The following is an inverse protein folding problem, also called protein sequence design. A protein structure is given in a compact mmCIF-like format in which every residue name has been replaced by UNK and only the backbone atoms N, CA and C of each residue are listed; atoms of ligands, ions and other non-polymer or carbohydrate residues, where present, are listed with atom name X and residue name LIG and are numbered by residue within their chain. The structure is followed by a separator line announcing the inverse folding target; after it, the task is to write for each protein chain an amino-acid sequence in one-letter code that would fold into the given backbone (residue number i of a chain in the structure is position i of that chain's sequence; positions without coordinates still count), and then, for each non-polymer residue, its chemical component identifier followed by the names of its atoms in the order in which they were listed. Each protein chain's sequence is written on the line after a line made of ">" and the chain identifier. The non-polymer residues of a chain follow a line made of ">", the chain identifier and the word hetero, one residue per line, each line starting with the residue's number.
data_IF_842424248321
#
_entry.id   IF_842424248321
#
_cell.length_a   1.000
_cell.length_b   1.000
_cell.length_c   1.000
_cell.angle_alpha   90.00
_cell.angle_beta   90.00
_cell.angle_gamma   90.00
#
_symmetry.space_group_name_H-M   'P 1'
#
loop_
_entity.id
_entity.type
_entity.pdbx_description
1 polymer ?
#
# COMPACT_ATOMS: atom_id res chain seq x y z
N UNK A 1 -46.01 11.27 7.75
CA UNK A 1 -44.92 11.11 7.33
C UNK A 1 -43.85 10.34 8.03
N UNK A 2 -43.59 9.13 6.71
CA UNK A 2 -42.48 8.49 7.23
C UNK A 2 -41.10 9.37 7.42
N UNK A 3 -40.77 9.45 8.85
CA UNK A 3 -39.11 10.04 9.05
C UNK A 3 -38.43 9.18 8.40
N UNK A 4 -37.60 10.17 7.36
CA UNK A 4 -36.68 9.38 6.34
C UNK A 4 -35.56 9.02 7.86
N UNK A 5 -35.06 7.88 7.51
CA UNK A 5 -33.93 6.91 8.67
C UNK A 5 -32.86 7.61 8.18
N UNK A 6 -31.94 8.61 8.31
CA UNK A 6 -30.77 9.52 7.84
C UNK A 6 -30.28 8.29 8.29
N UNK A 7 -29.37 7.07 7.24
CA UNK A 7 -28.73 6.17 7.31
C UNK A 7 -27.13 6.31 7.37
N UNK A 8 -26.76 6.03 8.22
CA UNK A 8 -24.97 6.37 8.76
C UNK A 8 -24.35 5.39 7.66
N UNK A 9 -22.72 6.08 7.60
CA UNK A 9 -21.73 5.11 7.37
C UNK A 9 -21.83 3.72 7.34
N UNK A 10 -22.05 3.38 8.63
CA UNK A 10 -22.20 2.34 9.12
C UNK A 10 -23.17 1.41 8.58
N UNK A 11 -24.35 2.05 8.49
CA UNK A 11 -25.52 1.51 8.22
C UNK A 11 -25.47 1.04 6.93
N UNK A 12 -25.19 1.58 6.28
CA UNK A 12 -24.88 1.45 4.51
C UNK A 12 -23.51 0.27 4.03
N UNK A 13 -22.67 0.24 4.97
CA UNK A 13 -21.87 -0.93 5.15
C UNK A 13 -22.73 -2.26 5.95
N UNK A 14 -23.02 -2.06 6.91
CA UNK A 14 -23.91 -3.17 7.45
C UNK A 14 -24.89 -3.96 6.52
N UNK A 15 -25.73 -3.17 5.69
CA UNK A 15 -26.84 -3.75 4.71
C UNK A 15 -25.83 -4.11 3.24
N UNK A 16 -25.06 -3.40 2.75
CA UNK A 16 -23.82 -4.19 1.93
C UNK A 16 -23.43 -5.35 1.99
N UNK A 17 -22.71 -5.66 3.76
CA UNK A 17 -21.95 -6.82 4.22
C UNK A 17 -23.06 -8.25 4.17
N UNK A 18 -24.33 -7.60 4.83
CA UNK A 18 -25.28 -8.43 4.63
C UNK A 18 -26.16 -9.26 2.98
N UNK A 19 -25.99 -7.79 2.16
CA UNK A 19 -26.45 -8.43 0.72
C UNK A 19 -24.96 -9.81 0.35
N UNK A 20 -23.75 -9.32 0.47
CA UNK A 20 -22.64 -9.93 -0.14
C UNK A 20 -22.84 -11.33 0.93
N UNK A 21 -22.71 -11.80 2.22
CA UNK A 21 -23.25 -12.86 2.32
C UNK A 21 -24.47 -13.49 2.23
N UNK A 22 -25.67 -12.94 2.26
CA UNK A 22 -26.89 -13.40 2.19
C UNK A 22 -27.54 -13.14 0.43
N UNK A 23 -27.38 -12.45 -0.36
CA UNK A 23 -27.67 -12.11 -1.13
C UNK A 23 -26.81 -11.80 -2.56
N UNK A 24 -26.23 -12.80 -2.80
CA UNK A 24 -25.02 -12.55 -3.82
C UNK A 24 -25.46 -11.73 -5.09
N UNK A 25 -26.63 -12.18 -5.46
CA UNK A 25 -27.63 -11.52 -6.86
C UNK A 25 -27.81 -9.87 -6.34
N UNK A 26 -28.35 -9.61 -5.25
CA UNK A 26 -28.56 -8.50 -4.95
C UNK A 26 -27.43 -7.31 -4.79
N UNK A 27 -26.19 -8.16 -4.22
CA UNK A 27 -24.78 -7.63 -4.28
C UNK A 27 -24.12 -7.07 -5.41
N UNK A 28 -24.41 -7.88 -6.75
CA UNK A 28 -23.93 -7.79 -8.07
C UNK A 28 -24.54 -6.83 -8.78
N UNK A 29 -26.23 -6.65 -8.64
CA UNK A 29 -26.85 -5.53 -8.79
C UNK A 29 -26.17 -3.92 -8.49
N UNK A 30 -26.05 -4.15 -6.86
CA UNK A 30 -24.96 -3.22 -6.19
C UNK A 30 -24.09 -2.36 -6.89
N UNK A 31 -23.46 -3.60 -7.38
CA UNK A 31 -22.31 -3.23 -7.78
C UNK A 31 -22.32 -2.47 -9.69
N UNK A 32 -22.72 -3.29 -10.32
CA UNK A 32 -23.28 -2.91 -11.33
C UNK A 32 -23.98 -1.42 -11.62
N UNK A 33 -25.35 -0.70 -10.39
CA UNK A 33 -25.72 0.61 -10.73
C UNK A 33 -25.33 0.93 -9.92
N UNK A 34 -24.08 1.08 -9.23
CA UNK A 34 -23.00 1.66 -8.73
C UNK A 34 -21.15 2.45 -8.70
N UNK A 35 -20.74 1.26 -9.62
CA UNK A 35 -19.66 1.35 -10.31
C UNK A 35 -20.11 1.27 -11.87
N UNK A 36 -19.38 2.75 -12.22
CA UNK A 36 -18.92 2.88 -13.77
C UNK A 36 -18.11 2.54 -14.17
N UNK A 37 -17.39 1.57 -15.05
CA UNK A 37 -15.80 1.37 -15.49
C UNK A 37 -15.57 2.41 -16.20
N UNK A 38 -16.45 2.75 -17.23
CA UNK A 38 -15.93 3.34 -18.37
C UNK A 38 -15.57 5.05 -17.35
N UNK A 39 -15.85 5.37 -16.86
CA UNK A 39 -15.21 6.61 -16.26
C UNK A 39 -13.50 6.16 -15.36
N UNK A 40 -13.75 4.61 -14.73
CA UNK A 40 -12.55 4.52 -14.27
C UNK A 40 -11.20 3.75 -15.38
N UNK A 41 -12.14 3.59 -16.30
CA UNK A 41 -10.88 2.75 -17.38
C UNK A 41 -10.26 3.92 -18.30
N UNK A 42 -8.89 4.07 -17.95
CA UNK A 42 -8.17 4.97 -18.78
C UNK A 42 -8.21 4.75 -20.33
N UNK A 43 -8.34 6.32 -21.25
CA UNK A 43 -8.80 6.35 -23.05
C UNK A 43 -7.30 5.45 -23.34
N UNK A 44 -6.50 5.59 -23.18
CA UNK A 44 -5.27 5.00 -23.28
C UNK A 44 -5.07 3.56 -23.10
N UNK A 45 -5.61 3.12 -22.04
CA UNK A 45 -5.70 1.57 -21.64
C UNK A 45 -6.63 0.71 -22.84
N UNK A 46 -7.69 1.82 -23.28
CA UNK A 46 -9.33 1.25 -24.09
C UNK A 46 -8.13 1.19 -25.64
N UNK A 47 -7.13 2.40 -25.96
CA UNK A 47 -6.56 2.16 -27.15
C UNK A 47 -5.85 0.92 -27.61
N UNK A 48 -4.79 1.10 -26.51
CA UNK A 48 -3.76 0.04 -26.59
C UNK A 48 -4.42 -1.81 -26.29
N UNK A 49 -5.51 -1.76 -25.70
CA UNK A 49 -6.14 -2.81 -25.64
C UNK A 49 -7.27 -3.45 -27.05
N UNK A 50 -7.55 -2.38 -28.23
CA UNK A 50 -8.15 -2.47 -28.84
C UNK A 50 -7.36 -2.04 -30.45
N UNK A 51 -5.98 -1.79 -29.61
CA UNK A 51 -5.16 -1.82 -30.66
C UNK A 51 -5.49 -2.98 -31.97
N UNK A 52 -5.07 -3.04 -33.19
CA UNK A 52 -5.06 -3.87 -34.16
C UNK A 52 -3.59 -4.78 -33.95
N UNK A 53 -3.72 -5.92 -33.54
CA UNK A 53 -2.84 -7.00 -33.28
C UNK A 53 -2.91 -8.27 -34.38
N UNK A 54 -3.54 -8.13 -35.88
CA UNK A 54 -4.06 -9.11 -36.76
C UNK A 54 -4.93 -10.22 -36.30
N UNK A 55 -5.48 -10.15 -35.10
CA UNK A 55 -6.68 -11.29 -34.52
C UNK A 55 -7.60 -9.93 -33.89
N UNK A 56 -9.05 -10.30 -33.90
CA UNK A 56 -9.98 -9.88 -33.36
C UNK A 56 -10.15 -10.58 -31.71
N UNK A 57 -10.22 -9.45 -30.72
CA UNK A 57 -10.28 -9.91 -29.25
C UNK A 57 -11.45 -10.82 -29.14
N UNK A 58 -11.78 -11.45 -28.97
CA UNK A 58 -12.85 -12.24 -28.26
C UNK A 58 -13.69 -11.81 -27.73
N UNK A 59 -13.10 -11.27 -25.89
CA UNK A 59 -13.37 -10.85 -25.02
C UNK A 59 -13.14 -9.46 -24.65
N UNK A 60 -14.37 -8.36 -24.01
CA UNK A 60 -14.24 -7.05 -24.36
C UNK A 60 -13.67 -6.91 -22.80
N UNK A 61 -12.94 -5.34 -22.78
CA UNK A 61 -11.77 -5.26 -21.68
C UNK A 61 -12.56 -5.11 -20.67
N UNK A 62 -13.53 -4.44 -20.10
CA UNK A 62 -14.23 -4.63 -19.47
C UNK A 62 -15.39 -6.27 -18.35
N UNK A 63 -14.97 -6.99 -19.65
CA UNK A 63 -15.45 -8.32 -19.02
C UNK A 63 -13.96 -8.89 -18.43
N UNK A 64 -12.79 -8.85 -18.47
CA UNK A 64 -11.69 -9.30 -17.79
C UNK A 64 -11.32 -8.16 -16.78
N UNK A 65 -11.64 -7.04 -16.82
CA UNK A 65 -11.21 -6.36 -15.31
C UNK A 65 -12.69 -6.40 -14.37
N UNK A 66 -14.10 -6.46 -15.01
CA UNK A 66 -14.69 -7.63 -13.65
C UNK A 66 -14.39 -8.46 -13.29
N UNK A 67 -14.15 -9.77 -13.90
CA UNK A 67 -14.09 -10.64 -13.60
C UNK A 67 -12.31 -10.69 -12.66
N UNK A 68 -11.30 -10.18 -12.50
CA UNK A 68 -9.92 -9.68 -11.80
C UNK A 68 -10.65 -8.86 -10.35
N UNK A 69 -11.48 -8.31 -10.80
CA UNK A 69 -12.13 -7.33 -9.73
C UNK A 69 -12.67 -8.39 -8.82
N UNK A 70 -14.15 -8.90 -9.52
CA UNK A 70 -14.94 -10.23 -8.70
C UNK A 70 -14.06 -10.94 -7.99
N UNK A 71 -12.98 -11.45 -8.67
CA UNK A 71 -12.24 -12.39 -8.60
C UNK A 71 -11.14 -11.65 -6.71
N UNK A 72 -11.31 -10.37 -6.63
CA UNK A 72 -10.58 -9.86 -5.83
C UNK A 72 -11.55 -9.68 -4.38
N UNK A 73 -12.68 -9.14 -4.85
CA UNK A 73 -14.44 -9.05 -3.77
C UNK A 73 -14.37 -9.96 -3.11
N UNK A 74 -14.86 -11.31 -4.20
CA UNK A 74 -15.19 -12.65 -3.30
C UNK A 74 -13.70 -13.49 -2.91
N UNK A 75 -12.46 -12.61 -2.77
CA UNK A 75 -11.57 -13.76 -2.34
C UNK A 75 -11.02 -14.83 -3.44
N UNK A 76 -11.21 -15.22 -4.42
CA UNK A 76 -10.87 -16.21 -5.29
C UNK A 76 -9.76 -16.74 -5.38
N UNK A 77 -9.26 -17.62 -4.38
CA UNK A 77 -7.80 -17.81 -4.64
C UNK A 77 -7.07 -17.99 -6.14
N UNK A 78 -7.77 -18.60 -6.87
CA UNK A 78 -6.67 -19.26 -8.43
C UNK A 78 -8.13 -18.69 -9.14
N UNK A 79 -7.06 -18.54 -10.09
CA UNK A 79 -7.30 -17.84 -11.84
C UNK A 79 -8.45 -19.61 -12.38
N UNK A 80 -8.27 -20.30 -11.68
CA UNK A 80 -8.90 -21.78 -12.10
C UNK A 80 -10.10 -21.78 -11.55
N UNK A 81 -10.17 -21.39 -10.30
CA UNK A 81 -11.80 -21.06 -9.24
C UNK A 81 -12.32 -20.28 -9.82
N UNK A 82 -11.88 -19.23 -10.35
CA UNK A 82 -12.76 -18.22 -10.66
C UNK A 82 -12.90 -18.81 -12.19
N UNK A 83 -12.39 -19.33 -13.10
CA UNK A 83 -13.04 -19.74 -14.30
C UNK A 83 -14.39 -20.86 -13.84
N UNK A 84 -13.65 -22.04 -13.13
CA UNK A 84 -15.35 -22.81 -12.56
C UNK A 84 -16.53 -21.82 -12.51
N UNK A 85 -16.35 -21.02 -11.27
CA UNK A 85 -17.22 -20.13 -11.07
C UNK A 85 -17.83 -19.38 -11.88
N UNK A 86 -17.32 -18.78 -13.11
CA UNK A 86 -18.12 -18.40 -14.25
C UNK A 86 -18.46 -19.28 -15.60
N UNK A 87 -17.85 -20.69 -15.12
CA UNK A 87 -18.29 -22.01 -15.83
C UNK A 87 -19.82 -22.19 -15.49
N UNK A 88 -20.18 -22.05 -14.13
CA UNK A 88 -21.17 -23.29 -13.08
C UNK A 88 -21.99 -21.69 -13.29
N UNK A 89 -21.79 -20.43 -12.83
CA UNK A 89 -22.58 -19.59 -12.17
C UNK A 89 -23.02 -18.64 -13.69
N UNK A 90 -24.26 -18.42 -14.55
CA UNK A 90 -24.48 -18.09 -15.52
C UNK A 90 -24.61 -16.43 -15.00
N UNK A 91 -25.75 -16.45 -13.79
CA UNK A 91 -25.48 -14.85 -13.64
C UNK A 91 -24.05 -14.33 -13.56
N UNK A 92 -23.16 -14.95 -12.78
CA UNK A 92 -21.70 -13.83 -12.22
C UNK A 92 -21.35 -13.79 -13.81
N UNK A 93 -21.36 -14.70 -14.75
CA UNK A 93 -20.40 -14.81 -15.88
C UNK A 93 -21.22 -13.84 -17.27
N UNK A 94 -22.56 -13.00 -16.99
CA UNK A 94 -23.11 -12.33 -17.52
C UNK A 94 -22.93 -11.03 -17.23
N UNK A 95 -22.81 -10.82 -15.53
CA UNK A 95 -22.86 -9.96 -14.89
C UNK A 95 -21.12 -9.21 -15.73
N UNK A 96 -20.18 -10.06 -15.45
CA UNK A 96 -18.83 -9.49 -15.91
C UNK A 96 -19.19 -9.43 -17.36
N UNK A 97 -20.24 -9.85 -18.41
CA UNK A 97 -20.28 -9.60 -19.37
C UNK A 97 -19.72 -10.74 -20.33
N UNK A 98 -19.37 -11.63 -20.28
CA UNK A 98 -18.47 -13.14 -21.06
C UNK A 98 -19.87 -13.71 -21.85
N UNK A 99 -20.05 -13.89 -22.92
CA UNK A 99 -21.15 -14.52 -23.68
C UNK A 99 -20.38 -16.24 -23.52
N UNK A 100 -18.85 -16.01 -23.60
CA UNK A 100 -17.97 -17.64 -23.14
C UNK A 100 -16.85 -17.58 -22.41
N UNK A 101 -17.09 -18.51 -21.40
CA UNK A 101 -16.05 -18.61 -20.51
C UNK A 101 -14.42 -18.23 -21.21
N UNK A 102 -13.32 -17.88 -20.60
CA UNK A 102 -12.39 -17.66 -21.07
C UNK A 102 -10.94 -18.86 -20.49
N UNK A 103 -10.38 -19.08 -21.03
CA UNK A 103 -9.32 -20.03 -20.92
C UNK A 103 -8.53 -19.37 -19.64
N UNK A 104 -7.79 -20.59 -18.88
CA UNK A 104 -7.41 -19.89 -17.63
C UNK A 104 -5.54 -18.86 -18.67
N UNK A 105 -5.12 -19.53 -19.41
CA UNK A 105 -4.11 -18.44 -20.58
C UNK A 105 -4.64 -17.39 -20.66
N UNK A 106 -5.73 -17.05 -20.84
CA UNK A 106 -5.84 -15.62 -21.32
C UNK A 106 -6.37 -14.64 -20.23
N UNK A 107 -6.38 -15.29 -19.36
CA UNK A 107 -6.68 -14.50 -17.69
C UNK A 107 -5.17 -14.34 -17.37
N UNK A 108 -4.25 -15.13 -17.61
CA UNK A 108 -2.83 -14.57 -17.03
C UNK A 108 -2.43 -14.28 -17.61
N UNK A 109 -2.65 -14.08 -19.48
CA UNK A 109 -1.77 -12.67 -20.39
C UNK A 109 -2.42 -11.88 -20.20
N UNK A 110 -3.66 -11.34 -20.04
CA UNK A 110 -4.32 -10.04 -19.17
C UNK A 110 -3.72 -9.63 -18.49
N UNK A 111 -3.33 -10.45 -16.86
CA UNK A 111 -2.70 -9.41 -16.04
C UNK A 111 -1.11 -9.34 -16.37
N UNK A 112 -0.66 -10.08 -17.39
CA UNK A 112 0.90 -9.91 -17.86
C UNK A 112 1.21 -8.89 -18.59
N UNK A 113 0.11 -9.21 -20.27
CA UNK A 113 0.20 -8.06 -21.14
C UNK A 113 0.16 -6.28 -20.89
N UNK A 114 -0.98 -6.32 -19.95
CA UNK A 114 -1.81 -5.15 -19.48
C UNK A 114 -0.92 -4.66 -17.99
N UNK A 115 -0.09 -5.01 -17.58
CA UNK A 115 0.39 -4.84 -15.73
C UNK A 115 0.01 -3.43 -16.22
N UNK A 116 0.61 -2.62 -16.96
CA UNK A 116 0.97 -0.56 -16.89
C UNK A 116 -0.25 -0.04 -17.14
N UNK A 117 -1.36 -1.02 -17.62
CA UNK A 117 -2.87 -0.60 -17.79
C UNK A 117 -3.71 -0.64 -16.39
N UNK A 118 -3.21 -1.80 -15.96
CA UNK A 118 -4.18 -2.14 -15.18
C UNK A 118 -3.61 -1.40 -13.85
N UNK A 119 -2.59 -0.76 -13.64
CA UNK A 119 -1.56 0.01 -12.66
C UNK A 119 -2.35 1.51 -12.98
N UNK A 120 -2.59 2.14 -14.27
CA UNK A 120 -3.54 3.05 -14.64
C UNK A 120 -5.11 3.26 -14.33
N UNK A 121 -5.58 2.08 -14.25
CA UNK A 121 -7.24 1.83 -14.03
C UNK A 121 -6.65 1.95 -12.24
N UNK A 122 -5.86 1.84 -11.34
CA UNK A 122 -5.81 2.19 -10.10
C UNK A 122 -5.63 3.10 -9.85
N UNK A 123 -4.52 4.02 -10.55
CA UNK A 123 -4.32 5.31 -10.59
C UNK A 123 -5.25 6.63 -10.72
N UNK A 124 -6.20 5.76 -12.02
CA UNK A 124 -7.75 7.30 -12.24
C UNK A 124 -8.34 6.84 -10.87
N UNK A 125 -8.93 5.31 -10.45
CA UNK A 125 -9.32 5.35 -10.09
C UNK A 125 -9.57 6.45 -8.49
N UNK A 126 -8.68 6.76 -7.97
CA UNK A 126 -8.28 7.25 -6.93
C UNK A 126 -8.72 8.96 -7.56
N UNK A 127 -8.70 10.32 -8.63
CA UNK A 127 -8.89 11.04 -8.72
C UNK A 127 -10.61 10.70 -9.04
N UNK A 128 -11.37 9.89 -9.56
CA UNK A 128 -12.61 9.38 -9.19
C UNK A 128 -12.94 9.46 -8.73
N UNK A 129 -12.60 8.66 -7.41
CA UNK A 129 -13.19 8.79 -6.14
C UNK A 129 -12.60 9.54 -4.90
N UNK A 130 -12.06 10.58 -5.34
CA UNK A 130 -11.54 12.40 -4.63
C UNK A 130 -13.31 12.71 -4.12
N UNK A 131 -13.83 13.09 -5.18
CA UNK A 131 -15.06 13.84 -4.87
C UNK A 131 -16.12 13.07 -4.35
N UNK A 132 -16.11 11.78 -4.08
CA UNK A 132 -16.56 10.54 -3.50
C UNK A 132 -16.69 11.05 -2.03
N UNK A 133 -14.85 10.87 -1.47
CA UNK A 133 -14.80 11.05 -0.48
C UNK A 133 -14.58 12.29 0.09
N UNK A 134 -14.60 13.82 -0.51
CA UNK A 134 -14.85 14.80 -0.02
C UNK A 134 -16.52 15.28 0.03
N UNK A 135 -17.52 14.09 -0.43
CA UNK A 135 -18.89 14.31 -0.29
C UNK A 135 -19.34 13.41 1.04
N UNK A 136 -17.95 12.28 1.25
CA UNK A 136 -18.91 11.82 2.84
C UNK A 136 -17.96 12.81 3.87
N UNK A 137 -16.99 12.88 4.14
CA UNK A 137 -16.65 13.73 4.95
C UNK A 137 -15.23 14.26 4.39
N UNK A 138 -15.41 15.46 4.16
CA UNK A 138 -14.63 16.49 3.72
C UNK A 138 -13.22 16.96 4.61
N UNK A 139 -13.60 16.42 5.88
CA UNK A 139 -12.64 16.70 7.18
C UNK A 139 -11.53 15.89 6.68
N UNK A 140 -12.51 14.22 6.83
CA UNK A 140 -11.44 13.31 6.58
C UNK A 140 -10.54 12.99 5.39
N UNK A 141 -10.92 13.35 3.91
CA UNK A 141 -10.94 13.44 2.95
C UNK A 141 -9.39 14.11 2.50
N UNK A 142 -9.68 15.53 3.28
CA UNK A 142 -8.63 16.67 3.71
C UNK A 142 -7.06 15.75 3.96
N UNK A 143 -7.41 14.88 5.18
CA UNK A 143 -6.04 14.15 5.31
C UNK A 143 -5.22 13.49 4.60
N UNK A 144 -3.85 13.58 4.82
CA UNK A 144 -3.03 12.28 3.87
C UNK A 144 -2.14 11.85 5.25
N UNK A 145 -2.46 10.27 5.04
CA UNK A 145 -1.91 9.24 6.11
C UNK A 145 -0.98 8.87 5.60
N UNK A 146 0.38 8.61 5.79
CA UNK A 146 1.43 7.53 4.70
C UNK A 146 1.62 6.68 5.93
N UNK A 147 1.84 4.87 5.32
CA UNK A 147 2.90 4.40 6.27
C UNK A 147 3.68 3.51 5.33
N UNK A 148 4.54 2.69 5.94
CA UNK A 148 5.02 1.52 4.98
C UNK A 148 4.59 0.00 5.37
N UNK A 149 5.02 -0.54 4.00
CA UNK A 149 4.38 -2.11 4.78
C UNK A 149 5.50 -2.45 4.08
N UNK A 150 5.46 -4.08 4.24
CA UNK A 150 5.78 -5.55 2.61
C UNK A 150 5.59 -6.42 2.80
N UNK A 151 5.63 -7.26 1.62
CA UNK A 151 5.32 -8.25 1.34
C UNK A 151 5.95 -9.32 1.74
N UNK A 152 5.85 -10.26 2.50
CA UNK A 152 6.47 -11.40 2.61
C UNK A 152 6.94 -12.43 2.01
N UNK A 153 8.48 -12.59 1.32
CA UNK A 153 8.37 -13.43 0.18
C UNK A 153 8.23 -14.67 0.61
N UNK A 154 8.16 -15.41 -0.12
CA UNK A 154 8.47 -16.66 0.06
C UNK A 154 10.22 -17.02 -0.57
N UNK A 155 11.01 -17.01 0.54
CA UNK A 155 12.37 -17.33 0.36
C UNK A 155 13.34 -17.69 1.62
N UNK A 156 14.27 -18.78 1.47
CA UNK A 156 15.09 -19.79 2.37
C UNK A 156 14.87 -18.78 3.54
N UNK A 157 15.59 -17.40 3.54
CA UNK A 157 15.74 -16.53 4.83
C UNK A 157 14.67 -16.19 5.49
N UNK A 158 13.27 -16.53 4.75
CA UNK A 158 12.26 -16.35 6.00
C UNK A 158 11.81 -17.31 6.33
N UNK A 159 12.71 -18.91 6.08
CA UNK A 159 12.41 -19.86 7.18
C UNK A 159 12.85 -19.53 8.60
N UNK A 160 11.97 -19.71 9.53
CA UNK A 160 12.50 -19.62 11.01
C UNK A 160 13.46 -20.41 11.71
N UNK A 161 14.13 -21.84 10.44
CA UNK A 161 14.91 -22.36 10.95
C UNK A 161 16.33 -21.52 10.53
N UNK A 162 16.27 -20.86 9.47
CA UNK A 162 17.23 -19.88 9.11
C UNK A 162 17.95 -18.81 10.41
N UNK A 163 17.06 -18.01 10.60
CA UNK A 163 17.69 -17.10 11.53
C UNK A 163 17.69 -17.83 12.86
N UNK A 164 16.72 -18.86 13.03
CA UNK A 164 17.60 -19.81 14.50
C UNK A 164 19.06 -20.22 14.67
N UNK A 165 19.05 -20.32 13.35
CA UNK A 165 20.60 -21.12 13.54
C UNK A 165 21.60 -20.27 13.40
N UNK A 166 21.49 -19.33 12.75
CA UNK A 166 22.38 -17.95 13.24
C UNK A 166 22.65 -16.98 14.58
N UNK A 167 21.24 -17.42 14.83
CA UNK A 167 21.37 -16.84 16.05
C UNK A 167 21.77 -17.85 17.47
N UNK A 168 21.66 -19.31 17.30
CA UNK A 168 22.59 -20.38 17.97
C UNK A 168 23.78 -20.26 17.60
N UNK A 169 23.99 -20.35 16.53
CA UNK A 169 26.04 -20.44 16.57
C UNK A 169 26.62 -18.61 17.45
N UNK A 170 25.72 -17.44 17.53
CA UNK A 170 26.11 -16.39 17.92
C UNK A 170 26.22 -16.66 19.42
N UNK A 171 24.83 -17.05 19.96
CA UNK A 171 24.39 -17.39 21.92
C UNK A 171 26.15 -18.50 21.90
N UNK A 172 26.27 -19.54 21.28
CA UNK A 172 27.62 -20.16 21.38
C UNK A 172 28.93 -19.62 21.61
N UNK A 173 28.99 -19.08 20.13
CA UNK A 173 30.09 -18.12 20.18
C UNK A 173 30.51 -17.00 21.45
N UNK A 174 29.24 -16.06 22.18
CA UNK A 174 29.27 -15.41 22.72
C UNK A 174 29.73 -15.98 23.98
N UNK A 175 29.14 -17.78 24.49
CA UNK A 175 29.63 -18.25 25.72
C UNK A 175 31.00 -18.46 25.14
N UNK A 176 31.84 -19.02 24.45
CA UNK A 176 32.61 -19.23 24.26
C UNK A 176 33.91 -18.18 24.46
N UNK A 177 33.42 -16.62 24.23
CA UNK A 177 33.77 -15.86 24.22
C UNK A 177 34.30 -14.93 25.38
N UNK A 178 32.98 -15.45 26.40
CA UNK A 178 32.89 -14.97 28.10
C UNK A 178 32.68 -13.16 27.72
N UNK A 179 31.52 -13.33 26.95
CA UNK A 179 31.05 -12.11 26.66
C UNK A 179 29.71 -11.57 27.44
N UNK A 180 29.99 -10.17 28.36
CA UNK A 180 29.31 -9.67 29.14
C UNK A 180 27.79 -10.01 28.76
N UNK A 181 26.58 -9.65 29.98
CA UNK A 181 25.10 -9.51 29.68
C UNK A 181 24.44 -8.78 28.63
N UNK A 182 25.42 -7.62 28.16
CA UNK A 182 25.16 -6.80 27.12
C UNK A 182 25.25 -7.12 25.89
N UNK A 183 25.64 -8.08 25.58
CA UNK A 183 25.71 -8.94 23.90
C UNK A 183 24.14 -9.09 23.51
N UNK A 184 23.34 -8.58 22.58
CA UNK A 184 22.47 -8.89 22.10
C UNK A 184 22.61 -9.60 20.64
N UNK A 185 21.99 -11.11 21.11
CA UNK A 185 22.39 -12.21 20.41
C UNK A 185 21.77 -12.19 18.60
N UNK A 186 20.52 -11.15 19.17
CA UNK A 186 19.36 -11.16 18.03
C UNK A 186 19.82 -9.75 17.10
N UNK A 187 20.37 -8.33 17.93
CA UNK A 187 21.05 -7.65 17.07
C UNK A 187 21.76 -7.85 16.17
N UNK A 188 23.36 -9.33 16.61
CA UNK A 188 24.24 -9.55 16.50
C UNK A 188 23.76 -10.71 14.82
N UNK A 189 22.67 -10.75 15.38
CA UNK A 189 22.11 -11.87 14.40
C UNK A 189 21.42 -10.61 12.92
N UNK A 190 21.10 -9.83 13.18
CA UNK A 190 20.52 -9.12 12.64
C UNK A 190 21.57 -8.45 11.61
N UNK A 191 22.68 -7.91 12.02
CA UNK A 191 23.86 -7.33 11.49
C UNK A 191 24.46 -8.33 10.75
N UNK A 192 24.63 -9.72 11.04
CA UNK A 192 25.31 -10.82 10.21
C UNK A 192 24.78 -11.48 9.51
N UNK A 193 23.10 -11.12 9.11
CA UNK A 193 22.30 -11.82 8.29
C UNK A 193 22.65 -10.87 6.46
N UNK A 194 22.11 -11.49 5.60
CA UNK A 194 22.70 -11.30 4.40
C UNK A 194 21.43 -9.80 4.32
N UNK A 195 21.86 -8.55 3.87
CA UNK A 195 20.74 -7.23 3.61
C UNK A 195 19.51 -7.55 2.42
N UNK A 196 19.75 -8.33 1.86
CA UNK A 196 18.88 -9.09 0.69
C UNK A 196 18.88 -10.92 0.73
N UNK A 197 17.56 -10.85 -0.18
CA UNK A 197 17.69 -12.47 -0.31
C UNK A 197 18.66 -12.56 -1.45
N UNK A 198 19.22 -14.44 -1.11
CA UNK A 198 19.69 -14.74 -2.73
C UNK A 198 18.85 -14.73 -3.74
N UNK A 199 17.96 -15.01 -3.38
CA UNK A 199 16.99 -15.20 -4.54
C UNK A 199 16.56 -14.19 -5.45
N UNK A 200 16.42 -12.80 -4.70
CA UNK A 200 16.54 -11.58 -5.51
C UNK A 200 17.04 -10.64 -4.41
N UNK A 201 17.50 -9.95 -5.06
CA UNK A 201 18.21 -8.38 -4.41
C UNK A 201 17.23 -7.40 -4.17
N UNK A 202 16.33 -7.15 -4.22
CA UNK A 202 14.90 -5.94 -4.08
C UNK A 202 14.15 -6.84 -3.01
N UNK A 203 14.23 -8.02 -2.77
CA UNK A 203 13.63 -8.59 -1.12
C UNK A 203 14.95 -8.39 -0.14
N UNK A 204 14.32 -7.34 0.53
CA UNK A 204 15.09 -6.53 2.19
C UNK A 204 14.95 -6.99 2.72
N UNK A 205 15.63 -7.22 3.91
CA UNK A 205 15.50 -7.77 4.52
C UNK A 205 15.84 -6.86 6.19
N UNK A 206 14.56 -7.37 6.80
CA UNK A 206 13.57 -5.84 7.30
C UNK A 206 13.72 -6.44 9.48
N UNK A 207 13.46 -5.70 9.90
CA UNK A 207 12.91 -6.45 11.35
C UNK A 207 11.57 -5.66 11.66
N UNK A 208 10.50 -5.98 12.10
CA UNK A 208 9.17 -6.10 11.98
C UNK A 208 8.70 -6.71 13.39
N UNK A 209 8.21 -6.16 14.10
CA UNK A 209 7.31 -6.39 15.38
C UNK A 209 8.11 -7.54 16.12
N UNK A 210 9.18 -7.22 16.27
CA UNK A 210 10.18 -8.77 16.71
C UNK A 210 10.58 -9.60 15.78
N UNK A 211 10.58 -9.95 14.97
CA UNK A 211 10.62 -11.01 13.78
C UNK A 211 11.54 -10.19 12.75
N UNK A 212 12.35 -11.05 11.92
CA UNK A 212 13.22 -11.12 10.81
C UNK A 212 12.21 -11.73 9.97
N UNK A 213 12.33 -10.90 8.96
CA UNK A 213 11.84 -11.00 7.58
C UNK A 213 12.39 -10.42 6.63
N UNK A 214 12.34 -10.86 5.06
CA UNK A 214 12.91 -10.77 3.64
C UNK A 214 11.76 -10.39 2.87
N UNK A 215 11.41 -9.30 3.00
CA UNK A 215 9.78 -8.49 2.16
C UNK A 215 10.34 -7.28 0.88
N UNK A 216 9.39 -7.19 0.06
CA UNK A 216 9.56 -5.98 -1.01
C UNK A 216 8.66 -5.21 0.18
N UNK A 217 9.29 -4.01 0.14
CA UNK A 217 8.74 -2.94 0.66
C UNK A 217 8.01 -2.33 -0.12
N UNK A 218 6.98 -1.15 0.48
CA UNK A 218 6.17 -0.67 -0.47
C UNK A 218 5.70 0.82 0.61
N UNK A 219 5.42 1.84 -0.10
CA UNK A 219 4.92 2.68 0.74
C UNK A 219 3.22 2.98 0.62
N UNK A 220 2.31 3.39 1.49
CA UNK A 220 0.73 3.93 1.28
C UNK A 220 0.89 4.69 1.74
N UNK A 221 0.00 5.84 0.64
CA UNK A 221 -0.96 7.06 1.40
C UNK A 221 -2.60 6.86 1.32
N UNK A 222 -2.82 6.66 2.43
CA UNK A 222 -4.04 7.21 2.44
C UNK A 222 -4.85 8.46 3.02
N UNK A 223 -5.93 8.75 3.09
CA UNK A 223 -6.85 9.84 3.52
C UNK A 223 -7.68 9.62 4.65
N UNK A 224 -7.89 10.17 5.47
CA UNK A 224 -8.79 10.41 6.81
C UNK A 224 -9.78 9.13 6.63
N UNK A 225 -9.99 8.99 5.84
CA UNK A 225 -11.20 7.67 6.09
C UNK A 225 -10.88 6.25 5.77
N UNK A 226 -9.19 6.23 5.86
CA UNK A 226 -8.88 4.99 5.16
C UNK A 226 -8.74 4.39 3.64
N UNK A 227 -9.18 5.45 2.95
CA UNK A 227 -8.77 4.88 1.32
C UNK A 227 -7.90 5.09 0.73
N UNK A 228 -7.22 4.51 0.24
CA UNK A 228 -5.76 4.11 -0.46
C UNK A 228 -5.73 5.56 -1.71
N UNK A 229 -4.50 6.05 -1.29
CA UNK A 229 -4.49 7.50 -2.18
C UNK A 229 -3.17 6.88 -3.43
N UNK A 230 -2.18 5.96 -2.52
CA UNK A 230 -1.06 6.21 -3.54
C UNK A 230 -0.73 4.90 -2.87
N UNK A 231 0.49 3.89 -3.81
CA UNK A 231 1.14 3.13 -3.62
C UNK A 231 2.64 3.34 -3.88
N UNK A 232 3.75 2.82 -3.15
CA UNK A 232 4.68 2.95 -4.40
C UNK A 232 5.03 2.05 -3.61
N UNK A 233 6.10 1.19 -4.59
CA UNK A 233 7.30 -0.02 -4.72
C UNK A 233 8.14 0.28 -4.37
N UNK A 234 9.17 0.16 -3.61
CA UNK A 234 10.22 0.39 -3.25
C UNK A 234 11.67 -0.02 -3.95
N UNK A 235 11.35 -0.43 -5.21
CA UNK A 235 11.58 -1.05 -6.31
C UNK A 235 13.62 -0.37 -6.60
N UNK A 236 14.24 -0.97 -7.52
CA UNK A 236 15.56 -0.16 -8.21
C UNK A 236 14.95 1.61 -8.89
N UNK A 237 14.00 1.15 -9.52
CA UNK A 237 13.34 1.89 -9.94
C UNK A 237 12.90 3.45 -9.57
N UNK A 238 12.28 3.18 -8.66
CA UNK A 238 12.24 4.10 -7.30
C UNK A 238 13.37 4.51 -6.61
N UNK A 239 14.24 3.89 -6.52
CA UNK A 239 15.22 4.53 -5.72
C UNK A 239 16.57 5.25 -6.99
N UNK A 240 16.18 5.02 -8.50
CA UNK A 240 16.85 5.73 -9.44
C UNK A 240 15.84 6.80 -10.09
N UNK A 241 14.42 6.87 -9.93
CA UNK A 241 14.18 7.77 -9.98
C UNK A 241 13.84 9.40 -8.94
N UNK A 242 14.46 8.63 -7.88
CA UNK A 242 15.30 9.52 -6.49
C UNK A 242 16.28 9.38 -5.69
N UNK A 243 17.56 9.81 -6.50
CA UNK A 243 18.76 9.60 -5.88
C UNK A 243 18.96 10.65 -5.00
N UNK A 244 18.41 11.14 -4.36
CA UNK A 244 18.14 11.86 -2.97
C UNK A 244 18.31 10.88 -1.81
N UNK A 245 17.38 9.55 -2.07
CA UNK A 245 17.61 8.56 -1.36
C UNK A 245 18.94 7.81 -0.75
N UNK A 246 19.74 8.11 0.01
CA UNK A 246 20.96 7.57 0.33
C UNK A 246 20.48 6.37 0.81
N UNK A 247 20.84 5.28 0.59
CA UNK A 247 21.03 3.91 1.07
C UNK A 247 22.14 3.98 2.14
N UNK A 248 22.37 4.05 3.55
CA UNK A 248 23.02 4.09 4.35
C UNK A 248 23.19 2.66 4.70
N UNK A 249 24.87 1.97 5.34
CA UNK A 249 24.77 0.72 5.92
C UNK A 249 24.08 0.61 7.08
N UNK A 250 23.66 -0.48 7.37
CA UNK A 250 22.93 -0.93 8.24
C UNK A 250 23.94 -0.63 9.59
N UNK A 251 22.78 -0.38 10.61
CA UNK A 251 23.42 -0.24 12.08
C UNK A 251 23.53 -1.72 13.02
N UNK A 252 23.57 -1.39 14.16
CA UNK A 252 23.49 -2.59 14.80
C UNK A 252 22.05 -2.73 15.63
N UNK A 253 21.63 -1.61 15.50
CA UNK A 253 19.98 -1.05 16.13
C UNK A 253 18.76 -1.11 14.73
N UNK A 254 18.18 -2.80 14.62
CA UNK A 254 16.96 -2.69 13.77
C UNK A 254 16.04 -1.99 13.88
N UNK A 255 15.42 -0.90 14.64
CA UNK A 255 14.24 -0.38 14.89
C UNK A 255 14.82 0.98 14.58
N UNK A 256 16.03 1.18 14.96
CA UNK A 256 16.48 2.64 14.60
C UNK A 256 16.56 2.51 12.82
N UNK A 257 17.03 1.77 12.36
CA UNK A 257 17.23 1.82 10.74
C UNK A 257 16.11 1.71 10.01
N UNK A 258 14.71 1.10 10.87
CA UNK A 258 13.56 0.98 10.25
C UNK A 258 13.22 2.35 10.12
N UNK A 259 13.25 2.82 11.26
CA UNK A 259 12.50 4.55 11.33
C UNK A 259 13.12 5.63 10.47
N UNK A 260 14.86 5.40 10.70
CA UNK A 260 15.18 6.22 9.39
C UNK A 260 15.06 5.78 7.89
N UNK A 261 15.03 4.54 7.47
CA UNK A 261 14.50 3.94 6.43
C UNK A 261 13.06 4.54 6.25
N UNK A 262 12.39 4.56 6.88
CA UNK A 262 10.48 4.66 6.60
C UNK A 262 10.71 6.43 6.25
N UNK A 263 11.29 7.30 7.24
CA UNK A 263 11.36 8.77 7.18
C UNK A 263 12.06 9.21 6.26
N UNK A 264 12.71 8.72 5.28
CA UNK A 264 13.41 9.42 3.97
C UNK A 264 12.54 8.27 3.03
N UNK A 265 11.29 7.49 2.94
CA UNK A 265 10.88 7.39 1.83
C UNK A 265 9.78 8.08 1.76
N UNK A 266 9.11 8.93 3.29
CA UNK A 266 7.97 9.92 3.11
C UNK A 266 7.95 10.87 1.84
N UNK A 267 9.21 11.82 1.97
CA UNK A 267 8.87 12.98 0.66
C UNK A 267 9.50 12.40 -0.25
N UNK A 268 10.10 11.55 -0.95
CA UNK A 268 9.56 10.92 -1.74
C UNK A 268 8.27 10.45 -2.66
N UNK A 269 7.49 9.29 -1.85
CA UNK A 269 6.50 9.05 -1.73
C UNK A 269 5.47 9.76 -2.12
N UNK A 270 5.47 11.21 -1.40
CA UNK A 270 4.64 11.79 -1.06
C UNK A 270 4.48 12.67 -2.88
N UNK A 271 6.03 13.16 -2.94
CA UNK A 271 6.32 13.77 -4.54
C UNK A 271 5.73 13.14 -5.65
N UNK A 272 5.48 11.96 -5.71
CA UNK A 272 5.12 10.90 -6.82
C UNK A 272 3.97 11.03 -6.25
N UNK A 273 2.56 10.98 -5.35
CA UNK A 273 1.75 11.19 -5.20
C UNK A 273 0.91 12.49 -5.68
N UNK A 274 1.34 13.62 -5.02
CA UNK A 274 1.30 14.58 -5.72
C UNK A 274 1.14 15.78 -7.31
N UNK A 275 2.23 14.66 -7.67
CA UNK A 275 2.82 14.37 -8.97
C UNK A 275 1.46 14.07 -10.10
N UNK A 276 1.19 12.66 -9.42
CA UNK A 276 0.09 11.63 -10.30
C UNK A 276 -1.14 12.17 -10.21
N UNK A 277 -1.79 13.08 -9.04
CA UNK A 277 -2.89 12.93 -8.72
C UNK A 277 -2.92 15.07 -8.44
N UNK A 278 -2.58 15.97 -9.21
CA UNK A 278 -2.13 17.18 -9.20
C UNK A 278 -3.43 17.67 -9.07
N UNK A 279 -4.54 17.54 -9.28
CA UNK A 279 -6.05 18.10 -8.39
C UNK A 279 -6.30 17.69 -6.97
N UNK A 280 -5.57 17.06 -6.47
CA UNK A 280 -6.10 16.22 -5.18
C UNK A 280 -5.35 17.48 -4.17
N UNK A 281 -5.45 18.14 -3.34
CA UNK A 281 -4.48 19.13 -2.45
C UNK A 281 -4.97 19.24 -0.68
N UNK A 282 -4.71 17.58 -0.38
CA UNK A 282 -5.28 17.83 1.07
C UNK A 282 -4.56 18.80 2.41
N UNK A 283 -4.57 19.57 3.30
CA UNK A 283 -4.22 20.56 4.14
C UNK A 283 -3.81 19.93 5.58
N UNK A 284 -3.83 18.58 5.54
CA UNK A 284 -3.43 17.66 6.83
C UNK A 284 -2.72 16.90 6.39
N UNK A 285 -1.79 16.98 7.77
CA UNK A 285 -0.69 15.10 7.37
C UNK A 285 -0.74 14.74 8.66
N UNK A 286 -0.90 13.58 8.50
CA UNK A 286 -0.76 12.48 9.83
C UNK A 286 0.68 11.75 9.78
N UNK A 287 0.81 11.07 10.52
CA UNK A 287 2.53 11.05 10.40
C UNK A 287 2.51 9.76 11.91
N UNK A 288 3.20 8.15 11.90
CA UNK A 288 3.50 8.30 13.02
C UNK A 288 4.91 9.07 13.93
N UNK A 289 5.08 8.55 14.84
CA UNK A 289 5.92 9.14 15.89
C UNK A 289 7.70 8.55 14.89
N UNK A 290 7.61 7.99 14.60
CA UNK A 290 8.61 7.76 13.44
C UNK A 290 9.43 8.84 12.68
N UNK A 291 8.51 9.81 12.04
CA UNK A 291 8.72 11.03 11.06
C UNK A 291 8.57 12.26 12.11
N UNK A 292 8.84 12.08 13.31
CA UNK A 292 9.31 13.61 14.13
C UNK A 292 10.83 14.07 13.89
N UNK A 293 10.75 14.60 13.43
CA UNK A 293 11.93 15.67 12.67
C UNK A 293 11.92 16.92 12.23
N UNK A 294 12.54 17.71 12.79
CA UNK A 294 12.47 19.27 12.14
C UNK A 294 12.52 19.60 10.69
N UNK A 295 13.02 18.53 9.75
CA UNK A 295 13.50 18.37 8.66
C UNK A 295 12.01 18.14 8.12
N UNK A 296 11.64 17.15 8.51
CA UNK A 296 10.42 16.60 7.73
C UNK A 296 9.46 17.30 8.15
N UNK A 297 9.43 18.31 9.10
CA UNK A 297 8.26 19.28 9.53
C UNK A 297 8.09 20.67 8.44
N UNK A 298 9.60 20.70 8.60
CA UNK A 298 9.67 21.53 7.00
C UNK A 298 9.31 21.30 6.31
N UNK A 299 9.76 20.64 5.77
CA UNK A 299 9.29 19.82 4.65
C UNK A 299 7.99 19.42 4.12
N UNK A 300 6.97 19.24 5.11
CA UNK A 300 5.80 18.92 5.15
C UNK A 300 5.07 20.40 4.78
N UNK A 301 5.20 21.16 5.63
CA UNK A 301 4.80 22.54 5.92
C UNK A 301 5.09 23.70 4.70
N UNK A 302 6.26 23.37 4.19
CA UNK A 302 6.80 24.48 3.27
C UNK A 302 6.15 24.61 1.69
N UNK A 303 5.64 25.45 1.41
CA UNK A 303 4.87 25.57 0.01
C UNK A 303 5.71 25.39 -1.72
N UNK A 304 6.56 24.62 -1.50
CA UNK A 304 7.23 24.17 -2.54
C UNK A 304 8.13 22.73 -2.65
N UNK A 305 7.86 22.07 -1.59
CA UNK A 305 8.34 20.83 -1.65
C UNK A 305 7.70 19.72 -2.34
N UNK A 306 6.38 19.96 -2.65
CA UNK A 306 5.61 19.23 -3.46
C UNK A 306 4.94 19.81 -4.59
N UNK A 307 5.48 20.76 -4.53
CA UNK A 307 5.19 21.77 -6.05
C UNK A 307 4.31 23.07 -5.81
N UNK A 308 4.30 23.65 -6.87
CA UNK A 308 3.94 24.77 -6.26
C UNK A 308 2.61 25.20 -6.00
N UNK A 309 2.37 25.80 -4.81
CA UNK A 309 1.05 26.37 -3.39
C UNK A 309 1.24 24.32 -3.15
N UNK A 310 1.79 23.64 -3.17
CA UNK A 310 1.39 22.35 -2.73
C UNK A 310 2.50 22.23 -1.46
N UNK A 311 1.57 22.00 -0.34
CA UNK A 311 2.27 21.85 1.15
C UNK A 311 0.64 21.44 2.23
N UNK A 312 1.30 20.80 3.46
CA UNK A 312 0.25 20.49 4.29
C UNK A 312 0.18 21.75 5.01
N UNK A 313 -0.89 22.60 5.43
CA UNK A 313 -1.45 23.57 6.37
C UNK A 313 -1.22 22.98 8.14
N UNK A 314 -1.51 21.66 7.84
CA UNK A 314 -1.17 21.15 9.76
C UNK A 314 -0.91 19.78 9.28
N UNK A 315 0.67 19.79 10.29
CA UNK A 315 0.83 18.32 10.34
C UNK A 315 0.99 17.67 12.02
N UNK A 316 0.44 16.49 12.16
CA UNK A 316 -0.05 15.82 13.50
C UNK A 316 1.22 14.72 13.20
N UNK A 317 2.20 15.07 14.03
CA UNK A 317 2.98 13.19 14.29
C UNK A 317 3.38 13.72 16.11
N UNK A 318 2.63 12.57 16.39
CA UNK A 318 3.33 12.49 17.45
C UNK A 318 4.93 12.19 18.25
N UNK A 319 5.21 12.65 19.07
CA UNK A 319 7.16 13.28 19.45
C UNK A 319 7.32 11.60 19.64
N UNK A 320 8.91 11.27 19.46
CA UNK A 320 9.36 10.38 19.34
C UNK A 320 10.17 9.96 20.55
N UNK A 321 9.95 9.81 21.61
CA UNK A 321 9.94 9.45 23.02
C UNK A 321 11.01 8.56 23.41
N UNK A 322 11.56 7.69 22.04
CA UNK A 322 12.94 6.59 21.81
C UNK A 322 14.02 7.60 21.39
N UNK A 323 13.91 8.17 20.55
CA UNK A 323 14.84 9.24 19.73
C UNK A 323 16.27 9.92 20.66
N UNK A 324 15.76 10.03 21.78
CA UNK A 324 16.09 11.11 23.10
C UNK A 324 16.34 12.27 22.80
N UNK A 325 15.76 12.85 21.88
CA UNK A 325 15.61 14.37 21.61
C UNK A 325 15.15 15.30 22.46
N UNK A 326 16.21 15.57 23.27
CA UNK A 326 15.69 16.44 23.80
C UNK A 326 15.38 18.35 23.05
N UNK A 327 13.94 18.98 22.77
CA UNK A 327 13.69 19.88 22.04
C UNK A 327 14.38 21.33 23.43
N UNK A 328 15.81 21.51 23.51
CA UNK A 328 15.89 22.81 24.54
C UNK A 328 14.90 24.18 24.51
N UNK A 329 14.62 24.36 23.53
CA UNK A 329 13.80 26.06 22.53
C UNK A 329 12.00 25.00 22.94
N UNK A 330 11.82 24.17 22.29
CA UNK A 330 10.42 23.74 23.12
C UNK A 330 10.18 23.25 24.52
N UNK A 331 9.81 23.56 25.47
CA UNK A 331 9.17 22.70 26.09
C UNK A 331 8.17 21.96 26.19
N UNK A 332 8.28 20.37 26.49
CA UNK A 332 7.00 19.88 26.30
C UNK A 332 6.86 19.22 27.14
N UNK A 333 5.50 18.90 27.68
CA UNK A 333 5.19 18.25 29.36
C UNK A 333 5.11 16.68 28.81
N UNK A 334 4.58 16.43 29.98
CA UNK A 334 4.73 15.11 29.76
C UNK A 334 3.84 13.98 28.92
N UNK A 335 2.85 14.61 28.62
CA UNK A 335 2.20 14.28 27.42
C UNK A 335 2.16 14.69 25.94
N UNK A 336 3.39 15.13 25.49
CA UNK A 336 4.16 15.27 23.94
C UNK A 336 3.45 16.85 23.85
N UNK A 337 2.95 17.46 24.74
CA UNK A 337 2.41 18.78 24.23
C UNK A 337 3.17 20.01 24.24
N UNK A 338 3.78 20.75 23.71
CA UNK A 338 4.27 21.82 23.43
C UNK A 338 3.86 22.95 24.34
N UNK A 339 4.46 23.25 25.34
CA UNK A 339 3.93 24.22 26.83
C UNK A 339 3.76 25.35 26.03
#
# INVERSE_FOLDING_TARGET
>A
MIPYKQLSLADIYSDCQDKFENDKPAFLSLLENHIDLDEIIPISFRNHFYASTGRFRKYPLKALLWALIIQRIFSIPTDQLLLTFLAYSKPLREFCGFTKVPDASKITRFKQDFLEDLQLVFDNLVDVTEPICQAIDAAKADMTIFDSSGIEAFVTENNPKYANQIIRKLKAYAKAKGFSKSYDPYKAAYSSMPSHASANPEIKQLYINGHFCYIFKFGIVTNGIGIIRHISFYNKEFLTSHPDIVVEKKSSSPDEDKCVHDAKLLIPTLKDFFTKHPLINPKTFLGDAAFDSALLYRQLLTGDTFGDNRHFSKTYIPLNSRSGIKYPDCKVNADGISC
#
